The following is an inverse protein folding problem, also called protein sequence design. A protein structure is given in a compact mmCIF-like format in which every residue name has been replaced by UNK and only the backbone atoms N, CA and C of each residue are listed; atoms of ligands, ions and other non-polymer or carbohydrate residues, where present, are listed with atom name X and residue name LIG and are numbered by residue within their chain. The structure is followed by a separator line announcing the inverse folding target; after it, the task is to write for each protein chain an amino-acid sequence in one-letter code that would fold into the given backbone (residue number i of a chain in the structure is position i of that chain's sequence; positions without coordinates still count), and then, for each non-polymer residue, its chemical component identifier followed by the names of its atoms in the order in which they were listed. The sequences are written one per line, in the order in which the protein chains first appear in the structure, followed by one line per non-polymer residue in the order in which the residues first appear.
data_IF_156126558084
#
_entry.id   IF_156126558084
#
_cell.length_a   1.000
_cell.length_b   1.000
_cell.length_c   1.000
_cell.angle_alpha   90.00
_cell.angle_beta   90.00
_cell.angle_gamma   90.00
#
_symmetry.space_group_name_H-M   'P 1'
#
loop_
_entity.id
_entity.type
_entity.pdbx_description
1 polymer ?
#
# COMPACT_ATOMS: atom_id res chain seq x y z
N UNK A 1 7.55 33.75 -4.21
CA UNK A 1 7.21 32.89 -3.73
C UNK A 1 7.63 32.36 -2.76
N UNK A 2 6.53 32.43 -1.55
CA UNK A 2 6.77 31.74 -0.03
C UNK A 2 7.17 30.15 -0.49
N UNK A 3 7.90 30.05 0.28
CA UNK A 3 8.25 28.25 0.13
C UNK A 3 7.30 27.39 1.62
N UNK A 4 6.92 27.03 1.54
CA UNK A 4 7.03 25.92 3.43
C UNK A 4 8.10 25.05 3.27
N UNK A 5 8.87 25.52 4.33
CA UNK A 5 10.04 24.85 5.07
C UNK A 5 10.21 23.70 5.64
N UNK A 6 8.92 23.35 6.97
CA UNK A 6 8.64 22.91 7.59
C UNK A 6 7.86 21.48 6.70
N UNK A 7 8.90 20.31 6.87
CA UNK A 7 8.09 18.94 6.28
C UNK A 7 6.35 18.71 6.81
N UNK A 8 6.57 19.46 8.10
CA UNK A 8 4.87 18.69 8.76
C UNK A 8 4.05 19.64 8.52
N UNK A 9 4.26 21.31 8.10
CA UNK A 9 3.65 21.98 7.52
C UNK A 9 3.08 21.80 6.44
N UNK A 10 4.05 21.34 5.27
CA UNK A 10 3.49 20.75 4.45
C UNK A 10 2.59 19.79 4.22
N UNK A 11 2.59 18.64 4.91
CA UNK A 11 1.93 17.68 4.81
C UNK A 11 0.27 17.59 5.69
N UNK A 12 0.28 18.55 6.66
CA UNK A 12 -0.99 19.07 7.33
C UNK A 12 -1.65 19.65 6.18
N UNK A 13 -0.99 21.14 5.55
CA UNK A 13 -1.28 21.67 4.30
C UNK A 13 -1.89 20.98 3.03
N UNK A 14 -1.46 19.79 2.62
CA UNK A 14 -2.01 19.02 1.59
C UNK A 14 -3.35 18.32 2.09
N UNK A 15 -2.68 17.75 2.96
CA UNK A 15 -4.10 17.44 3.89
C UNK A 15 -5.73 18.27 3.86
N UNK A 16 -5.03 19.57 4.64
CA UNK A 16 -6.37 20.48 3.98
C UNK A 16 -6.96 21.18 2.61
N UNK A 17 -6.57 20.44 1.23
CA UNK A 17 -6.57 20.78 0.88
C UNK A 17 -7.07 19.53 -0.08
N UNK A 18 -6.74 18.15 0.25
CA UNK A 18 -7.55 17.12 0.32
C UNK A 18 -8.98 16.93 0.64
N UNK A 19 -9.27 17.60 2.05
CA UNK A 19 -10.13 17.55 3.20
C UNK A 19 -11.85 17.08 2.39
N UNK A 20 -11.78 18.76 1.55
CA UNK A 20 -13.00 18.78 1.05
C UNK A 20 -13.45 18.07 -0.18
N UNK A 21 -12.41 17.08 -1.04
CA UNK A 21 -13.05 16.29 -1.80
C UNK A 21 -13.25 14.63 -1.30
N UNK A 22 -12.92 14.55 0.00
CA UNK A 22 -13.29 13.60 0.91
C UNK A 22 -14.29 13.55 1.67
N UNK A 23 -14.84 14.61 2.99
CA UNK A 23 -15.81 14.99 3.46
C UNK A 23 -17.15 14.62 2.74
N UNK A 24 -17.20 14.64 0.81
CA UNK A 24 -18.43 14.20 0.40
C UNK A 24 -19.24 12.98 0.16
N UNK A 25 -17.68 11.68 0.58
CA UNK A 25 -17.94 10.14 0.32
C UNK A 25 -18.43 9.44 1.26
N UNK A 26 -19.12 10.18 3.05
CA UNK A 26 -19.33 10.00 4.09
C UNK A 26 -18.47 8.61 4.51
N UNK A 27 -17.21 8.41 4.57
CA UNK A 27 -16.21 7.98 4.91
C UNK A 27 -16.09 7.96 6.27
N UNK A 28 -15.95 6.71 7.10
CA UNK A 28 -15.17 6.43 8.42
C UNK A 28 -13.99 6.88 8.54
N UNK A 29 -13.57 7.28 9.68
CA UNK A 29 -12.12 7.53 9.95
C UNK A 29 -10.94 6.88 9.45
N UNK A 30 -10.96 6.33 9.77
CA UNK A 30 -9.85 4.95 9.33
C UNK A 30 -10.40 4.70 7.29
N UNK A 31 -11.56 4.73 6.68
CA UNK A 31 -11.16 5.35 5.60
C UNK A 31 -10.49 6.64 5.01
N UNK A 32 -10.88 7.38 5.88
CA UNK A 32 -10.47 8.93 5.78
C UNK A 32 -9.26 8.92 5.76
N UNK A 33 -8.39 8.31 6.51
CA UNK A 33 -6.83 8.24 6.46
C UNK A 33 -6.38 7.31 5.20
N UNK A 34 -6.68 6.67 4.93
CA UNK A 34 -6.73 6.03 3.62
C UNK A 34 -6.80 6.68 2.25
N UNK A 35 -7.96 7.08 2.10
CA UNK A 35 -8.31 7.70 0.99
C UNK A 35 -6.88 9.15 1.11
N UNK A 36 -6.77 9.90 1.88
CA UNK A 36 -5.93 11.08 2.49
C UNK A 36 -4.54 10.70 2.07
N UNK A 37 -4.15 9.73 2.16
CA UNK A 37 -2.90 8.71 2.26
C UNK A 37 -2.16 8.86 0.28
N UNK A 38 -3.45 7.71 -0.21
CA UNK A 38 -3.87 8.05 -1.74
C UNK A 38 -3.58 8.99 -2.21
N UNK A 39 -4.12 9.83 -2.44
CA UNK A 39 -4.81 11.15 -2.54
C UNK A 39 -3.28 11.90 -2.71
N UNK A 40 -2.51 11.80 -1.28
CA UNK A 40 -1.35 12.16 -1.53
C UNK A 40 -0.32 12.06 -1.82
N UNK A 41 -0.28 10.87 -2.05
CA UNK A 41 1.09 10.23 -2.60
C UNK A 41 0.95 10.70 -4.29
N UNK A 42 -0.69 10.10 -4.82
CA UNK A 42 -0.25 10.39 -6.22
C UNK A 42 -0.61 11.94 -6.35
N UNK A 43 -0.76 12.53 -5.50
CA UNK A 43 -0.62 14.26 -5.92
C UNK A 43 -2.02 14.59 -6.63
N UNK A 44 -3.16 13.93 -7.18
CA UNK A 44 -4.05 13.97 -7.62
C UNK A 44 -5.82 13.80 -6.84
N UNK A 45 -6.22 14.53 -6.93
CA UNK A 45 -7.38 14.97 -5.63
C UNK A 45 -8.40 13.91 -7.09
N UNK A 46 -8.83 13.64 -8.14
CA UNK A 46 -9.63 13.22 -8.55
C UNK A 46 -9.48 11.81 -8.64
N UNK A 47 -8.88 10.97 -7.68
CA UNK A 47 -8.68 9.84 -6.94
C UNK A 47 -9.93 9.61 -6.11
N UNK A 48 -10.50 10.84 -5.26
CA UNK A 48 -11.60 10.23 -4.35
C UNK A 48 -12.49 9.85 -4.39
N UNK A 49 -13.06 10.09 -6.08
CA UNK A 49 -14.29 9.18 -6.42
C UNK A 49 -14.40 8.04 -6.92
N UNK A 50 -12.92 7.43 -7.27
CA UNK A 50 -12.33 6.36 -7.97
C UNK A 50 -12.34 4.79 -7.16
N UNK A 51 -11.67 5.66 -6.48
CA UNK A 51 -10.94 4.65 -4.86
C UNK A 51 -12.66 3.90 -4.58
N UNK A 52 -12.14 2.83 -4.10
CA UNK A 52 -13.23 1.54 -3.86
C UNK A 52 -11.95 0.74 -2.53
N UNK A 53 -12.98 0.68 -1.59
CA UNK A 53 -12.21 -0.19 -0.55
C UNK A 53 -13.36 -0.83 0.03
N UNK A 54 -12.73 -2.04 0.52
CA UNK A 54 -14.04 -3.22 1.11
C UNK A 54 -14.32 -2.73 2.54
N UNK A 55 -15.29 -3.02 2.79
CA UNK A 55 -15.91 -1.93 3.98
C UNK A 55 -14.75 -3.24 5.02
N UNK A 56 -13.98 -4.21 5.14
CA UNK A 56 -13.28 -5.17 5.93
C UNK A 56 -12.03 -5.04 5.35
N UNK A 57 -11.40 -4.24 4.94
CA UNK A 57 -10.27 -4.04 4.58
C UNK A 57 -9.39 -3.42 5.59
N UNK A 58 -9.25 -2.68 6.50
CA UNK A 58 -8.94 -2.24 7.20
C UNK A 58 -8.44 -3.21 8.76
N UNK A 59 -9.94 -3.98 8.72
CA UNK A 59 -9.66 -4.80 10.32
C UNK A 59 -8.96 -6.08 9.64
N UNK A 60 -9.27 -6.26 8.40
CA UNK A 60 -8.45 -7.91 7.56
C UNK A 60 -6.65 -7.18 7.89
N UNK A 61 -6.60 -6.01 7.01
CA UNK A 61 -5.11 -5.82 7.31
C UNK A 61 -4.14 -5.56 8.61
N UNK A 62 -4.70 -4.95 9.55
CA UNK A 62 -4.79 -4.90 11.02
C UNK A 62 -4.00 -6.34 12.01
N UNK A 63 -5.46 -7.39 11.57
CA UNK A 63 -5.14 -8.22 11.84
C UNK A 63 -3.94 -9.08 11.36
N UNK A 64 -3.76 -9.12 9.96
CA UNK A 64 -2.81 -9.54 9.37
C UNK A 64 -1.51 -8.87 9.74
N UNK A 65 -1.69 -8.04 9.77
CA UNK A 65 -0.15 -7.17 10.36
C UNK A 65 0.26 -7.24 11.68
N UNK A 66 -0.90 -7.64 12.66
CA UNK A 66 -0.40 -7.74 13.97
C UNK A 66 -0.45 -9.23 14.34
N UNK A 67 -1.05 -10.77 13.50
CA UNK A 67 -0.30 -11.61 13.09
C UNK A 67 1.02 -11.84 12.51
N UNK A 68 1.68 -11.09 12.41
CA UNK A 68 3.12 -11.16 11.97
C UNK A 68 3.65 -11.89 10.65
N UNK A 69 2.04 -11.07 9.75
CA UNK A 69 2.53 -11.36 8.14
C UNK A 69 3.74 -11.29 7.27
N UNK A 70 3.78 -11.62 6.55
CA UNK A 70 4.65 -11.46 4.95
C UNK A 70 3.69 -10.50 4.33
N UNK A 71 4.59 -9.19 3.85
CA UNK A 71 4.37 -8.42 2.61
C UNK A 71 5.22 -8.74 1.29
N UNK A 72 4.31 -9.43 0.52
CA UNK A 72 4.98 -9.09 -1.11
C UNK A 72 4.58 -8.00 -1.56
N UNK A 73 5.82 -7.06 -2.36
CA UNK A 73 6.16 -5.87 -2.90
C UNK A 73 6.19 -6.22 -4.65
N UNK A 74 5.66 -5.54 -5.64
CA UNK A 74 6.22 -6.28 -6.86
C UNK A 74 7.20 -4.72 -7.49
N UNK A 75 7.44 -3.87 -6.24
CA UNK A 75 9.02 -3.47 -6.95
C UNK A 75 9.31 -2.86 -5.73
N UNK A 76 10.30 -2.90 -5.83
CA UNK A 76 11.64 -2.78 -4.98
C UNK A 76 11.47 -1.12 -4.29
N UNK A 77 11.03 -0.26 -5.23
CA UNK A 77 10.52 1.34 -4.23
C UNK A 77 9.60 1.23 -2.97
N UNK A 78 8.47 0.03 -3.63
CA UNK A 78 7.88 0.17 -2.40
C UNK A 78 8.20 -0.81 -0.69
N UNK A 79 9.04 -1.79 -1.67
CA UNK A 79 9.72 -2.55 -0.64
C UNK A 79 10.72 -1.76 0.24
N UNK A 80 11.34 -0.64 0.00
CA UNK A 80 11.94 0.03 0.64
C UNK A 80 11.14 1.54 1.69
N UNK A 81 10.07 1.76 1.05
CA UNK A 81 9.00 2.39 2.07
C UNK A 81 8.11 1.95 2.94
N UNK A 82 8.10 0.54 2.84
CA UNK A 82 7.76 0.14 4.64
C UNK A 82 8.80 0.30 5.23
N UNK A 83 8.24 0.89 6.27
CA UNK A 83 8.52 0.83 7.99
C UNK A 83 8.88 -0.85 8.30
N UNK A 84 10.26 -1.31 8.30
CA UNK A 84 10.81 -2.60 8.77
C UNK A 84 10.81 -2.75 9.62
N UNK A 85 11.42 -1.72 10.51
CA UNK A 85 11.12 -1.67 11.98
C UNK A 85 10.39 -1.98 12.98
N UNK A 86 8.84 -1.31 12.43
CA UNK A 86 7.99 -1.70 12.76
C UNK A 86 7.14 -2.87 12.77
N UNK A 87 7.10 -3.09 11.24
CA UNK A 87 6.79 -4.27 11.06
C UNK A 87 7.19 -5.22 11.51
N UNK A 88 9.34 -5.47 11.76
CA UNK A 88 9.39 -6.99 12.46
C UNK A 88 8.33 -6.56 13.92
N UNK A 89 8.50 -5.18 14.51
CA UNK A 89 8.45 -5.84 15.99
C UNK A 89 6.65 -6.41 16.17
N UNK A 90 5.69 -6.27 15.00
CA UNK A 90 4.56 -7.26 14.87
C UNK A 90 5.29 -9.04 14.20
N UNK A 91 6.42 -8.70 14.46
CA UNK A 91 6.95 -10.50 13.69
C UNK A 91 6.89 -11.03 12.36
N UNK A 92 6.46 -9.31 11.42
CA UNK A 92 6.22 -9.61 10.00
C UNK A 92 7.51 -9.06 9.06
N UNK A 93 7.38 -9.61 8.19
CA UNK A 93 8.62 -9.08 7.27
C UNK A 93 8.18 -8.59 5.77
N UNK A 94 9.14 -8.20 4.80
CA UNK A 94 8.46 -7.66 3.34
C UNK A 94 9.49 -8.18 2.59
N UNK A 95 9.30 -8.57 1.41
CA UNK A 95 9.97 -8.94 0.48
C UNK A 95 9.81 -8.45 -0.90
N UNK A 96 10.53 -8.35 -1.85
CA UNK A 96 10.36 -8.05 -3.28
C UNK A 96 10.86 -9.28 -4.28
N UNK A 97 10.06 -9.97 -5.09
CA UNK A 97 10.82 -10.72 -5.97
C UNK A 97 11.06 -10.60 -7.37
N UNK A 98 11.08 -9.26 -7.25
CA UNK A 98 11.25 -8.87 -9.43
C UNK A 98 12.79 -8.96 -9.75
N UNK A 99 13.51 -8.74 -8.67
CA UNK A 99 14.77 -9.51 -9.26
C UNK A 99 15.16 -10.92 -9.29
N UNK A 100 14.32 -11.96 -8.63
CA UNK A 100 14.16 -13.55 -8.27
C UNK A 100 14.93 -13.59 -9.54
N UNK A 101 16.13 -14.84 -9.84
CA UNK A 101 16.30 -15.23 -11.02
C UNK A 101 15.46 -16.44 -10.79
N UNK A 102 15.01 -17.27 -10.21
CA UNK A 102 13.86 -18.35 -10.27
C UNK A 102 12.44 -17.67 -10.81
N UNK A 103 11.55 -16.61 -10.44
CA UNK A 103 10.48 -15.81 -10.99
C UNK A 103 10.99 -15.32 -11.79
N UNK A 104 12.05 -14.56 -12.64
CA UNK A 104 12.54 -14.21 -13.80
C UNK A 104 12.33 -15.92 -14.90
N UNK A 105 12.90 -16.62 -14.50
CA UNK A 105 12.68 -17.77 -15.36
C UNK A 105 10.99 -18.33 -15.48
N UNK A 106 10.77 -18.75 -14.39
CA UNK A 106 9.02 -18.92 -14.33
C UNK A 106 8.42 -17.96 -15.28
N UNK A 107 8.60 -16.82 -14.87
CA UNK A 107 7.78 -15.77 -15.99
C UNK A 107 8.26 -16.07 -17.93
N UNK A 108 9.22 -15.92 -18.00
CA UNK A 108 9.75 -16.05 -19.46
C UNK A 108 9.01 -17.87 -20.02
N UNK A 109 8.93 -18.81 -19.44
CA UNK A 109 8.05 -19.83 -19.47
C UNK A 109 6.82 -19.81 -19.36
N UNK A 110 5.86 -19.13 -18.67
CA UNK A 110 4.76 -18.86 -18.44
C UNK A 110 4.12 -18.02 -18.06
N UNK A 111 4.67 -16.57 -18.87
CA UNK A 111 3.91 -14.81 -19.35
C UNK A 111 4.74 -14.29 -18.27
N UNK A 112 4.29 -12.57 -18.26
CA UNK A 112 5.06 -12.32 -17.56
C UNK A 112 4.56 -11.94 -15.85
N UNK A 113 3.33 -12.61 -16.12
CA UNK A 113 2.59 -12.44 -14.35
C UNK A 113 3.04 -12.75 -13.12
N UNK A 114 4.03 -12.02 -12.40
CA UNK A 114 4.73 -12.47 -11.76
C UNK A 114 3.83 -12.68 -10.55
N UNK A 115 3.12 -12.40 -9.99
CA UNK A 115 1.86 -12.60 -8.90
C UNK A 115 1.22 -13.75 -9.43
N UNK A 116 1.70 -14.47 -10.04
CA UNK A 116 0.63 -15.65 -10.76
C UNK A 116 2.31 -17.16 -9.86
N UNK A 117 3.34 -17.05 -9.82
CA UNK A 117 4.15 -17.52 -9.02
C UNK A 117 3.73 -18.00 -8.43
N UNK A 118 3.27 -20.01 -7.96
CA UNK A 118 2.57 -20.43 -7.01
C UNK A 118 3.72 -20.59 -5.57
N UNK A 119 3.77 -19.53 -4.97
CA UNK A 119 3.92 -19.70 -3.36
C UNK A 119 3.63 -20.46 -2.58
N UNK A 120 4.21 -21.68 -2.94
CA UNK A 120 4.28 -23.22 -1.95
C UNK A 120 4.43 -23.17 -0.60
N UNK A 121 4.41 -21.57 -0.07
CA UNK A 121 4.10 -21.06 1.45
C UNK A 121 2.59 -21.25 1.64
N UNK A 122 2.06 -21.96 2.67
CA UNK A 122 0.40 -21.89 3.22
C UNK A 122 0.89 -20.61 4.33
N UNK A 123 1.23 -19.83 4.13
CA UNK A 123 2.00 -18.59 5.18
C UNK A 123 0.51 -17.54 4.38
N UNK A 124 -0.23 -16.77 5.36
CA UNK A 124 -1.30 -15.63 4.81
C UNK A 124 -0.25 -14.47 4.62
N UNK A 125 -0.42 -14.38 2.96
CA UNK A 125 0.36 -13.20 2.15
C UNK A 125 -0.91 -11.91 1.87
N UNK A 126 -0.15 -10.99 2.23
CA UNK A 126 -0.85 -9.76 1.58
C UNK A 126 -0.06 -9.24 0.41
N UNK A 127 -0.93 -9.75 -0.56
CA UNK A 127 -0.66 -9.14 -1.83
C UNK A 127 -1.22 -8.00 -2.14
N UNK A 128 0.29 -6.58 -1.95
CA UNK A 128 -0.70 -5.41 -2.72
C UNK A 128 -0.26 -5.21 -3.31
N UNK A 129 -1.46 -5.71 -4.45
CA UNK A 129 -1.85 -5.36 -5.79
C UNK A 129 -2.22 -6.42 -6.44
N UNK A 130 -4.10 -6.76 -6.39
CA UNK A 130 -4.47 -6.85 -7.43
C UNK A 130 -5.13 -6.18 -8.26
N UNK A 131 -4.68 -5.83 -9.76
CA UNK A 131 -5.24 -5.18 -10.34
C UNK A 131 -5.91 -6.50 -11.20
N UNK A 132 -7.42 -5.72 -11.17
CA UNK A 132 -8.58 -6.59 -12.38
C UNK A 132 -7.90 -6.85 -13.52
#
# INVERSE_FOLDING_TARGET
MEFIKDPMAIEVRSFEIIKPYIEKLNLSEEETKIYSRIIHASGDVDYAPIIRIHKDVVASMKKALLSGCKIYTDVEMVRTGINKRKLASWGGSVECKIADPEIAKYAKEHGPHILSYPNNSTEQSLVANRYP
#
